data_IF_033829817501
#
_entry.id   IF_033829817501
#
_cell.length_a   1.000
_cell.length_b   1.000
_cell.length_c   1.000
_cell.angle_alpha   90.00
_cell.angle_beta   90.00
_cell.angle_gamma   90.00
#
_symmetry.space_group_name_H-M   'P 1'
#
loop_
_entity.id
_entity.type
_entity.pdbx_description
1 polymer ?
#
# COMPACT_ATOMS: atom_id res chain seq x y z
N UNK A 1 -18.09 16.45 5.09
CA UNK A 1 -17.48 15.57 3.77
C UNK A 1 -15.83 15.59 3.90
N UNK A 2 -15.62 14.28 3.53
CA UNK A 2 -14.34 14.44 4.46
C UNK A 2 -13.14 13.93 3.06
N UNK A 3 -11.45 15.10 3.04
CA UNK A 3 -11.14 14.75 1.79
C UNK A 3 -9.75 13.59 2.34
N UNK A 4 -9.48 12.35 1.81
CA UNK A 4 -8.84 11.44 2.06
C UNK A 4 -7.55 11.20 0.93
N UNK A 5 -6.75 11.35 1.79
CA UNK A 5 -5.10 11.14 0.94
C UNK A 5 -4.79 9.85 0.94
N UNK A 6 -4.19 9.07 -0.20
CA UNK A 6 -3.72 8.16 -0.74
C UNK A 6 -2.35 8.46 -0.62
N UNK A 7 -1.49 7.44 -0.08
CA UNK A 7 -0.23 8.33 0.07
C UNK A 7 0.67 6.48 -0.65
N UNK A 8 0.87 6.65 -1.68
CA UNK A 8 1.90 5.82 -2.54
C UNK A 8 3.20 5.92 -2.68
N UNK A 9 4.23 5.10 -3.08
CA UNK A 9 5.00 5.29 -3.87
C UNK A 9 5.57 6.66 -4.36
N UNK A 10 6.41 7.16 -4.46
CA UNK A 10 7.37 7.94 -5.77
C UNK A 10 6.89 7.35 -7.47
N UNK A 11 7.16 5.91 -7.47
CA UNK A 11 7.31 5.21 -8.57
C UNK A 11 6.07 4.43 -8.61
N UNK A 12 5.33 4.16 -8.09
CA UNK A 12 4.23 3.67 -8.13
C UNK A 12 2.88 3.93 -9.16
N UNK A 13 1.94 3.52 -9.44
CA UNK A 13 0.93 4.17 -10.56
C UNK A 13 0.01 3.38 -10.51
N UNK A 14 -0.79 3.66 -9.16
CA UNK A 14 -2.22 3.75 -8.86
C UNK A 14 -3.25 3.73 -9.57
N UNK A 15 -2.88 4.62 -10.10
CA UNK A 15 -3.84 4.78 -11.36
C UNK A 15 -3.30 5.21 -12.58
N UNK A 16 -3.64 4.17 -13.82
CA UNK A 16 -3.06 4.47 -14.72
C UNK A 16 -4.58 5.47 -15.64
N UNK A 17 -3.65 6.41 -16.32
CA UNK A 17 -4.25 7.61 -16.97
C UNK A 17 -4.49 6.96 -18.65
N UNK A 18 -5.40 6.19 -19.10
CA UNK A 18 -5.32 5.95 -20.19
C UNK A 18 -6.21 7.22 -21.28
N UNK A 19 -5.58 7.52 -22.52
CA UNK A 19 -6.40 8.93 -23.30
C UNK A 19 -7.56 8.60 -23.74
N UNK A 20 -8.86 9.22 -23.19
CA UNK A 20 -10.23 9.02 -23.25
C UNK A 20 -10.85 8.05 -22.74
N UNK A 21 -10.21 7.15 -21.78
CA UNK A 21 -11.35 6.12 -21.10
C UNK A 21 -10.91 6.53 -19.44
N UNK A 22 -11.76 6.07 -18.71
CA UNK A 22 -11.70 6.21 -17.27
C UNK A 22 -10.36 5.86 -16.49
N UNK A 23 -9.98 6.14 -15.72
CA UNK A 23 -8.76 5.88 -14.82
C UNK A 23 -9.15 4.48 -14.55
N UNK A 24 -8.62 3.48 -14.85
CA UNK A 24 -8.44 1.71 -14.53
C UNK A 24 -7.21 1.62 -13.58
N UNK A 25 -7.59 0.54 -12.51
CA UNK A 25 -6.71 0.54 -10.95
C UNK A 25 -6.54 -0.95 -11.16
N UNK A 26 -5.63 -1.80 -11.11
CA UNK A 26 -5.57 -2.98 -10.61
C UNK A 26 -5.56 -3.20 -9.01
N UNK A 27 -5.31 -1.88 -8.23
CA UNK A 27 -5.56 -1.97 -6.70
C UNK A 27 -7.33 -2.10 -6.10
N UNK A 28 -7.16 -3.09 -5.38
CA UNK A 28 -8.72 -3.14 -4.78
C UNK A 28 -9.21 -1.34 -4.19
N UNK A 29 -8.11 -1.11 -3.71
CA UNK A 29 -8.02 0.44 -2.83
C UNK A 29 -8.81 1.42 -4.00
N UNK A 30 -8.54 1.43 -5.28
CA UNK A 30 -9.33 2.06 -6.10
C UNK A 30 -10.77 2.02 -6.08
N UNK A 31 -11.67 0.51 -5.98
CA UNK A 31 -12.95 0.64 -6.08
C UNK A 31 -13.62 1.35 -4.63
N UNK A 32 -12.92 0.95 -3.99
CA UNK A 32 -13.19 1.61 -2.24
C UNK A 32 -13.28 2.97 -2.66
N UNK A 33 -12.05 3.79 -3.29
CA UNK A 33 -11.62 5.13 -3.47
C UNK A 33 -13.40 5.66 -3.98
N UNK A 34 -13.80 4.74 -5.02
CA UNK A 34 -14.44 5.20 -5.71
C UNK A 34 -16.24 5.09 -5.61
N UNK A 35 -16.36 4.19 -4.21
CA UNK A 35 -17.22 3.77 -3.55
C UNK A 35 -17.69 5.13 -2.33
N UNK A 36 -16.24 5.52 -1.74
CA UNK A 36 -16.12 6.75 -0.93
C UNK A 36 -16.90 8.16 -1.73
N UNK A 37 -16.72 8.36 -2.97
CA UNK A 37 -17.18 9.12 -3.64
C UNK A 37 -18.40 9.21 -3.96
N UNK A 38 -18.65 8.09 -4.75
CA UNK A 38 -20.42 8.21 -4.47
C UNK A 38 -21.52 8.20 -3.19
N UNK A 39 -20.49 8.33 -2.36
CA UNK A 39 -20.97 8.94 -0.70
C UNK A 39 -20.87 10.46 -0.30
N UNK A 40 -19.95 10.68 -1.14
CA UNK A 40 -19.81 12.23 -1.35
C UNK A 40 -18.40 12.71 -0.75
N UNK A 41 -17.69 11.63 -0.25
CA UNK A 41 -16.20 12.06 -0.04
C UNK A 41 -15.37 12.71 -1.15
N UNK A 42 -14.44 13.06 -0.99
CA UNK A 42 -13.20 13.51 -1.53
C UNK A 42 -12.09 13.00 -1.59
N UNK A 43 -10.96 12.16 -2.61
CA UNK A 43 -9.40 12.01 -2.25
C UNK A 43 -8.58 12.37 -3.24
N UNK A 44 -7.43 12.33 -3.35
CA UNK A 44 -6.17 12.44 -3.66
C UNK A 44 -4.98 11.49 -3.78
N UNK A 45 -3.96 11.54 -4.48
CA UNK A 45 -3.28 10.71 -4.33
C UNK A 45 -1.60 11.34 -4.12
N UNK A 46 -1.22 11.23 -3.03
CA UNK A 46 -0.13 11.56 -2.77
C UNK A 46 1.03 10.52 -3.06
N UNK A 47 1.86 10.68 -4.36
CA UNK A 47 3.00 9.67 -5.00
C UNK A 47 4.32 10.70 -4.03
N UNK A 48 4.82 9.73 -3.01
CA UNK A 48 5.78 10.07 -2.61
C UNK A 48 5.72 10.72 -1.19
N UNK A 49 6.72 11.26 -0.35
CA UNK A 49 6.49 11.78 0.51
C UNK A 49 7.07 13.36 0.25
N UNK A 50 7.56 13.44 -0.74
CA UNK A 50 8.07 15.33 -0.92
C UNK A 50 6.88 16.58 -1.09
N UNK A 51 6.22 15.92 -1.49
CA UNK A 51 4.60 16.62 -1.93
C UNK A 51 4.02 16.80 -0.69
N UNK A 52 3.61 17.51 0.32
CA UNK A 52 2.65 17.43 1.69
C UNK A 52 1.55 18.04 0.87
N UNK A 53 0.52 17.14 0.99
CA UNK A 53 -0.48 17.30 0.80
C UNK A 53 -1.82 16.93 2.16
N UNK A 54 -2.49 18.26 2.82
CA UNK A 54 -3.46 18.22 3.66
C UNK A 54 -4.91 17.19 3.42
N UNK A 55 -5.18 16.18 4.29
CA UNK A 55 -6.18 16.00 4.08
C UNK A 55 -7.21 15.83 5.46
N UNK A 56 -8.59 15.43 5.55
CA UNK A 56 -8.87 14.51 7.02
C UNK A 56 -8.17 13.77 7.58
N UNK A 57 -8.22 12.67 6.56
CA UNK A 57 -7.80 11.44 6.74
C UNK A 57 -6.56 10.60 5.71
N UNK A 58 -5.59 9.93 6.20
CA UNK A 58 -4.79 9.27 4.94
C UNK A 58 -5.22 7.62 4.97
N UNK A 59 -4.59 6.85 4.03
CA UNK A 59 -4.06 5.42 3.81
C UNK A 59 -2.63 5.45 3.27
N UNK A 60 -2.20 5.00 4.04
CA UNK A 60 -0.54 4.15 4.00
C UNK A 60 -0.84 3.54 2.61
N UNK A 61 -0.24 3.12 1.92
CA UNK A 61 -0.71 2.25 0.50
C UNK A 61 0.71 2.22 -0.18
N UNK A 62 1.59 2.16 0.28
CA UNK A 62 3.10 1.73 -0.24
C UNK A 62 2.93 0.28 -1.13
N UNK A 63 3.09 -0.02 -2.15
CA UNK A 63 3.43 -1.43 -2.70
C UNK A 63 5.02 -1.84 -2.68
N UNK A 64 5.08 -2.11 -1.24
CA UNK A 64 6.47 -2.64 -1.28
C UNK A 64 6.51 -3.44 0.27
N UNK A 65 7.05 -4.36 0.51
CA UNK A 65 7.56 -5.37 1.37
C UNK A 65 7.53 -5.03 2.94
N UNK A 66 8.54 -4.00 2.58
CA UNK A 66 8.87 -3.18 3.95
C UNK A 66 8.93 -1.41 3.11
N UNK A 67 8.10 -0.57 4.20
CA UNK A 67 7.72 0.71 4.19
C UNK A 67 9.07 1.27 4.47
N UNK A 68 9.73 2.50 3.64
CA UNK A 68 10.68 3.15 3.92
C UNK A 68 9.95 4.50 5.37
N UNK A 69 10.49 4.25 6.04
CA UNK A 69 10.40 5.47 7.02
C UNK A 69 9.76 6.88 6.83
N UNK A 70 10.45 7.11 5.73
CA UNK A 70 9.88 8.62 5.62
C UNK A 70 8.62 8.98 4.89
N UNK A 71 7.87 7.54 4.50
CA UNK A 71 6.80 7.11 4.05
C UNK A 71 5.52 7.16 5.69
N UNK A 72 5.97 6.92 6.48
CA UNK A 72 5.85 6.69 8.12
C UNK A 72 5.44 7.74 8.91
N UNK A 73 6.75 8.57 8.22
CA UNK A 73 6.77 9.86 9.20
C UNK A 73 6.26 11.01 8.31
N UNK A 74 6.08 10.63 7.17
CA UNK A 74 4.44 11.80 6.25
C UNK A 74 2.99 11.26 7.14
N UNK A 75 2.65 10.29 6.64
CA UNK A 75 1.77 9.02 7.42
C UNK A 75 1.45 9.96 8.68
N UNK A 76 1.89 9.89 9.64
CA UNK A 76 1.95 10.44 11.11
C UNK A 76 1.80 11.84 11.03
N UNK A 77 1.37 13.13 9.79
CA UNK A 77 1.34 13.85 10.10
C UNK A 77 0.04 14.40 9.73
N UNK A 78 -1.29 13.30 9.29
CA UNK A 78 -2.38 13.14 8.69
C UNK A 78 -3.29 13.08 10.94
N UNK A 79 -4.37 13.95 10.56
CA UNK A 79 -5.66 13.79 11.85
C UNK A 79 -5.39 12.09 12.32
N UNK A 80 -5.76 11.29 10.63
CA UNK A 80 -5.82 9.86 11.17
C UNK A 80 -5.08 9.32 9.97
N UNK A 81 -4.29 8.27 10.67
CA UNK A 81 -3.90 7.61 9.12
C UNK A 81 -4.10 6.03 9.29
N UNK A 82 -4.34 5.13 8.15
CA UNK A 82 -4.76 3.98 8.20
C UNK A 82 -3.10 2.90 7.76
N UNK A 83 -3.18 2.38 8.12
CA UNK A 83 -1.85 1.42 7.98
C UNK A 83 -0.68 1.92 7.78
N UNK A 84 -0.91 3.18 8.98
CA UNK A 84 0.78 3.95 9.34
C UNK A 84 1.74 2.73 10.48
N UNK A 85 1.11 2.08 10.99
CA UNK A 85 1.96 0.81 11.72
C UNK A 85 2.58 -0.46 10.63
N UNK A 86 1.88 -0.80 9.54
CA UNK A 86 2.10 -1.61 8.45
C UNK A 86 3.04 -1.16 8.03
N UNK A 87 4.72 -1.70 8.72
CA UNK A 87 5.72 -1.26 8.18
C UNK A 87 6.59 -2.59 7.71
N UNK A 88 5.68 -3.66 7.77
CA UNK A 88 6.32 -4.80 6.81
C UNK A 88 5.47 -5.75 6.94
N UNK A 89 5.49 -6.29 5.80
CA UNK A 89 4.52 -7.11 4.92
C UNK A 89 5.15 -8.49 4.86
N UNK A 90 6.16 -8.71 4.72
CA UNK A 90 6.61 -10.26 5.29
C UNK A 90 6.01 -10.81 5.17
N UNK A 91 5.91 -12.18 4.95
CA UNK A 91 5.17 -13.52 5.00
C UNK A 91 5.95 -13.87 6.53
N UNK A 92 7.05 -14.04 6.72
CA UNK A 92 7.53 -14.17 7.75
C UNK A 92 7.05 -13.38 9.42
N UNK A 93 7.06 -12.58 8.77
CA UNK A 93 6.12 -11.60 10.18
C UNK A 93 4.43 -11.26 10.36
N UNK A 94 3.99 -11.36 9.37
CA UNK A 94 2.39 -11.47 9.52
C UNK A 94 1.41 -12.78 9.23
N UNK A 95 2.06 -13.81 8.77
CA UNK A 95 1.68 -15.34 8.57
C UNK A 95 1.77 -15.98 10.13
N UNK A 96 0.76 -15.90 10.42
CA UNK A 96 0.69 -17.13 11.74
C UNK A 96 0.26 -18.74 11.06
N UNK A 97 0.44 -19.05 9.94
CA UNK A 97 0.26 -19.89 9.02
C UNK A 97 1.84 -20.82 8.92
N UNK A 98 3.26 -20.27 9.36
CA UNK A 98 4.46 -20.57 9.20
C UNK A 98 4.66 -21.90 10.19
N UNK A 99 5.19 -22.46 9.39
CA UNK A 99 5.99 -23.80 9.46
C UNK A 99 7.58 -24.07 10.24
N UNK A 100 8.09 -24.53 11.33
CA UNK A 100 8.95 -24.01 11.76
C UNK A 100 9.50 -25.29 12.30
N UNK A 101 11.07 -25.43 12.33
CA UNK A 101 11.26 -26.52 12.86
C UNK A 101 10.80 -27.01 13.83
N UNK A 102 10.31 -28.48 14.51
CA UNK A 102 9.45 -28.73 15.01
C UNK A 102 8.16 -29.29 14.82
N UNK A 103 7.40 -28.04 14.34
CA UNK A 103 5.72 -27.90 14.15
C UNK A 103 5.20 -29.02 13.78
N UNK A 104 5.98 -30.43 13.83
CA UNK A 104 5.03 -31.84 13.57
C UNK A 104 4.31 -31.41 12.16
N UNK A 105 3.80 -30.55 11.54
CA UNK A 105 3.55 -30.84 10.63
C UNK A 105 4.03 -31.43 9.69
N UNK A 106 3.32 -32.63 8.68
CA UNK A 106 3.59 -33.91 7.93
C UNK A 106 2.90 -33.66 6.62
N UNK A 107 1.99 -32.68 6.47
CA UNK A 107 1.51 -32.37 4.90
C UNK A 107 2.03 -31.66 3.71
N UNK A 108 1.50 -31.29 2.82
CA UNK A 108 1.98 -30.40 1.45
C UNK A 108 2.37 -28.83 2.00
N UNK A 109 3.54 -28.26 2.21
CA UNK A 109 3.50 -26.96 2.17
C UNK A 109 3.07 -25.96 0.86
N UNK A 110 3.09 -24.77 1.03
CA UNK A 110 3.14 -23.64 -0.13
C UNK A 110 4.67 -22.89 0.36
N UNK A 111 5.40 -23.02 -0.44
CA UNK A 111 6.73 -21.92 -0.53
C UNK A 111 6.58 -21.01 -1.00
N UNK A 112 6.57 -20.10 -0.40
CA UNK A 112 6.46 -18.24 -0.47
C UNK A 112 7.63 -17.52 -0.40
N UNK A 113 8.45 -16.57 -1.24
CA UNK A 113 9.20 -15.85 -1.01
C UNK A 113 8.86 -14.92 0.03
N UNK A 114 10.05 -14.30 0.97
CA UNK A 114 9.93 -13.17 1.81
C UNK A 114 9.32 -12.13 1.06
N UNK A 115 9.59 -11.62 -0.04
CA UNK A 115 9.53 -10.12 -0.91
C UNK A 115 7.80 -10.57 -1.02
N UNK A 116 6.96 -9.77 -1.27
CA UNK A 116 6.10 -9.65 -1.97
C UNK A 116 5.92 -9.81 -3.27
N UNK A 117 5.13 -10.16 -3.96
CA UNK A 117 5.22 -10.57 -5.46
C UNK A 117 6.76 -10.81 -6.47
N UNK A 118 7.64 -11.84 -5.27
CA UNK A 118 8.56 -12.09 -5.93
C UNK A 118 9.86 -11.19 -5.79
N UNK A 119 9.28 -9.99 -5.21
CA UNK A 119 10.37 -8.86 -5.13
C UNK A 119 10.47 -8.10 -6.10
N UNK A 120 9.37 -7.77 -6.97
CA UNK A 120 8.79 -7.20 -8.57
C UNK A 120 8.68 -5.40 -7.91
N UNK A 121 7.81 -5.36 -6.75
CA UNK A 121 7.89 -4.11 -6.20
C UNK A 121 9.34 -3.47 -5.93
N UNK A 122 10.20 -4.11 -4.92
CA UNK A 122 11.57 -3.87 -4.30
C UNK A 122 12.25 -3.39 -5.96
N UNK A 123 12.64 -4.01 -7.10
CA UNK A 123 13.41 -4.13 -8.04
C UNK A 123 12.88 -2.95 -8.87
N UNK A 124 11.60 -2.39 -9.14
CA UNK A 124 10.80 -1.32 -9.72
C UNK A 124 11.64 -0.14 -8.69
N UNK A 125 11.11 -0.20 -7.41
CA UNK A 125 10.93 1.17 -6.85
C UNK A 125 12.63 1.54 -6.92
N UNK A 126 13.77 0.68 -7.19
CA UNK A 126 15.13 0.68 -6.68
C UNK A 126 15.34 1.04 -8.42
N UNK A 127 14.14 0.98 -9.22
CA UNK A 127 14.99 1.29 -10.55
C UNK A 127 14.94 2.88 -10.68
N UNK A 128 15.81 3.72 -10.84
CA UNK A 128 15.87 4.92 -10.73
C UNK A 128 15.30 5.78 -12.50
#
# INVERSE_FOLDING_TARGET
MAHIVVITHEHDRLLERKLFRRAESSYMIHAILEDLRRRGHSWTIAQGFSTKIAGDAAVLHVDSTTVDPAYIEYARGFPLCLNVGVTDISKSRVSTARVVPHDGWEGPVIVKGVLNCGGLPESRLNHR
#
